data_IF_677180423324
#
_entry.id   IF_677180423324
#
_cell.length_a   1.000
_cell.length_b   1.000
_cell.length_c   1.000
_cell.angle_alpha   90.00
_cell.angle_beta   90.00
_cell.angle_gamma   90.00
#
_symmetry.space_group_name_H-M   'P 1'
#
loop_
_entity.id
_entity.type
_entity.pdbx_description
1 polymer ?
#
# COMPACT_ATOMS: atom_id res chain seq x y z
N UNK A 1 -36.63 9.47 -13.52
CA UNK A 1 -37.84 10.02 -12.68
C UNK A 1 -38.40 8.96 -12.08
N UNK A 2 -39.19 8.09 -12.38
CA UNK A 2 -39.95 6.94 -11.92
C UNK A 2 -39.36 6.15 -11.01
N UNK A 3 -37.87 5.85 -11.15
CA UNK A 3 -36.94 5.29 -9.75
C UNK A 3 -36.95 6.28 -8.94
N UNK A 4 -36.61 7.35 -9.07
CA UNK A 4 -36.47 8.13 -8.22
C UNK A 4 -37.52 9.23 -7.50
N UNK A 5 -38.49 9.12 -7.80
CA UNK A 5 -40.05 8.90 -7.26
C UNK A 5 -40.17 8.03 -6.03
N UNK A 6 -40.22 6.45 -6.85
CA UNK A 6 -40.31 5.06 -6.07
C UNK A 6 -39.31 5.54 -4.77
N UNK A 7 -38.33 5.88 -4.85
CA UNK A 7 -37.21 5.45 -4.02
C UNK A 7 -37.14 6.26 -2.65
N UNK A 8 -37.78 7.61 -3.14
CA UNK A 8 -38.09 8.45 -2.17
C UNK A 8 -39.97 8.09 -1.31
N UNK A 9 -40.53 7.68 -2.56
CA UNK A 9 -42.43 7.12 -1.38
C UNK A 9 -41.81 5.99 -0.44
N UNK A 10 -41.23 5.43 -1.08
CA UNK A 10 -40.59 3.76 -0.10
C UNK A 10 -39.84 4.12 1.16
N UNK A 11 -38.57 5.06 0.67
CA UNK A 11 -38.03 5.85 1.91
C UNK A 11 -37.17 7.43 1.97
N UNK A 12 -38.10 8.11 2.80
CA UNK A 12 -38.23 9.17 2.42
C UNK A 12 -36.95 9.97 3.53
N UNK A 13 -36.31 9.17 4.19
CA UNK A 13 -35.54 9.43 5.28
C UNK A 13 -34.05 9.66 4.61
N UNK A 14 -33.68 8.93 3.32
CA UNK A 14 -32.17 8.89 2.79
C UNK A 14 -32.46 9.42 1.57
N UNK A 15 -31.09 10.09 1.13
CA UNK A 15 -30.97 11.14 -0.20
C UNK A 15 -31.15 9.99 -1.07
N UNK A 16 -31.06 10.56 -2.25
CA UNK A 16 -31.04 9.42 -3.80
C UNK A 16 -29.71 9.90 -4.27
N UNK A 17 -28.97 9.50 -5.29
CA UNK A 17 -27.99 9.37 -5.28
C UNK A 17 -27.88 8.31 -6.85
N UNK A 18 -27.20 8.37 -8.09
CA UNK A 18 -27.30 8.38 -9.27
C UNK A 18 -25.87 8.06 -9.96
N UNK A 19 -25.33 6.84 -9.86
CA UNK A 19 -23.65 7.21 -10.29
C UNK A 19 -23.71 7.53 -11.52
N UNK A 20 -23.12 8.18 -12.46
CA UNK A 20 -22.98 8.59 -13.47
C UNK A 20 -21.37 9.07 -14.14
N UNK A 21 -20.65 8.87 -15.13
CA UNK A 21 -19.61 9.34 -15.83
C UNK A 21 -19.49 10.53 -16.59
N UNK A 22 -21.09 10.92 -17.01
CA UNK A 22 -21.14 11.79 -18.45
C UNK A 22 -20.92 13.19 -17.62
N UNK A 23 -20.78 14.55 -17.90
CA UNK A 23 -20.60 15.79 -17.17
C UNK A 23 -21.62 16.45 -17.29
N UNK A 24 -22.33 17.58 -16.79
CA UNK A 24 -23.83 17.69 -17.09
C UNK A 24 -24.65 17.65 -17.29
N UNK A 25 -25.00 15.85 -16.71
CA UNK A 25 -25.79 15.00 -16.78
C UNK A 25 -26.90 16.17 -16.31
N UNK A 26 -28.37 15.23 -16.47
CA UNK A 26 -29.64 15.95 -15.61
C UNK A 26 -29.24 15.50 -14.15
N UNK A 27 -29.55 16.16 -13.42
CA UNK A 27 -29.93 15.76 -11.65
C UNK A 27 -31.43 15.46 -11.48
N UNK A 28 -31.57 14.64 -11.36
CA UNK A 28 -32.87 13.66 -10.94
C UNK A 28 -32.78 13.52 -9.40
N UNK A 29 -31.26 13.28 -8.68
CA UNK A 29 -31.54 12.82 -7.52
C UNK A 29 -31.42 13.62 -6.46
N UNK A 30 -31.56 13.62 -5.50
CA UNK A 30 -30.97 14.47 -3.93
C UNK A 30 -29.18 14.85 -4.28
N UNK A 31 -28.39 13.97 -4.84
CA UNK A 31 -26.82 14.09 -4.53
C UNK A 31 -26.46 13.88 -6.41
N UNK A 32 -25.57 14.90 -6.54
CA UNK A 32 -24.69 14.35 -7.89
C UNK A 32 -23.38 13.74 -7.54
N UNK A 33 -23.88 12.55 -7.84
CA UNK A 33 -22.92 11.39 -7.38
C UNK A 33 -22.14 10.70 -9.47
N UNK A 34 -20.41 11.34 -9.24
CA UNK A 34 -19.65 11.26 -10.17
C UNK A 34 -18.96 10.47 -9.93
N UNK A 35 -18.47 9.81 -11.23
CA UNK A 35 -17.31 8.58 -11.26
C UNK A 35 -16.29 9.93 -12.45
N UNK A 36 -14.89 9.90 -10.66
CA UNK A 36 -14.12 11.51 -11.63
C UNK A 36 -13.01 10.18 -11.95
N UNK A 37 -12.24 9.96 -13.26
CA UNK A 37 -11.43 9.26 -13.88
C UNK A 37 -10.73 10.05 -14.66
N UNK A 38 -10.43 11.70 -14.27
CA UNK A 38 -9.86 12.10 -14.50
C UNK A 38 -8.22 11.91 -14.12
N UNK A 39 -7.80 11.56 -12.93
CA UNK A 39 -6.33 11.25 -12.39
C UNK A 39 -5.86 10.80 -13.33
N UNK A 40 -4.32 10.87 -13.82
CA UNK A 40 -3.36 10.33 -14.60
C UNK A 40 -2.08 10.35 -14.16
N UNK A 41 -1.95 11.04 -12.69
CA UNK A 41 -1.17 10.71 -12.11
C UNK A 41 0.03 12.20 -11.53
N UNK A 42 0.10 12.92 -12.53
CA UNK A 42 0.91 13.98 -12.39
C UNK A 42 -0.32 15.48 -12.66
N UNK A 43 -1.24 15.15 -12.65
CA UNK A 43 -2.31 16.31 -12.60
C UNK A 43 -3.44 16.08 -11.38
N UNK A 44 -4.35 16.92 -11.40
CA UNK A 44 -5.08 16.84 -9.89
C UNK A 44 -5.67 15.82 -9.60
N UNK A 45 -6.35 15.92 -8.70
CA UNK A 45 -6.38 14.42 -8.07
C UNK A 45 -8.13 13.80 -8.45
N UNK A 46 -8.58 15.46 -8.52
CA UNK A 46 -10.43 15.73 -8.77
C UNK A 46 -10.23 16.81 -9.96
N UNK A 47 -11.10 16.82 -10.69
CA UNK A 47 -12.10 17.48 -11.76
C UNK A 47 -12.87 18.95 -10.53
N UNK A 48 -12.60 19.81 -10.66
CA UNK A 48 -13.39 21.08 -9.96
C UNK A 48 -14.81 20.44 -10.56
N UNK A 49 -15.53 20.68 -9.20
CA UNK A 49 -17.03 20.45 -9.45
C UNK A 49 -17.85 21.59 -10.39
N UNK A 50 -17.38 22.55 -10.53
CA UNK A 50 -18.27 23.53 -11.80
C UNK A 50 -17.27 22.81 -13.08
N UNK A 51 -16.92 21.96 -13.36
CA UNK A 51 -16.65 21.71 -14.69
C UNK A 51 -17.22 20.36 -14.81
N UNK A 52 -17.93 19.32 -13.83
CA UNK A 52 -18.42 18.20 -13.72
C UNK A 52 -19.88 18.83 -14.08
N UNK A 53 -20.92 19.46 -13.16
CA UNK A 53 -21.81 19.83 -12.91
C UNK A 53 -22.47 21.39 -13.21
N UNK A 54 -23.56 21.83 -13.62
CA UNK A 54 -23.96 22.87 -13.77
C UNK A 54 -24.78 23.18 -12.45
N UNK A 55 -25.15 22.74 -11.33
CA UNK A 55 -26.25 22.84 -10.28
C UNK A 55 -24.60 22.40 -9.29
N UNK A 56 -24.55 24.03 -8.99
CA UNK A 56 -23.26 24.78 -7.59
C UNK A 56 -24.23 24.30 -6.73
N UNK A 57 -25.47 24.45 -6.45
CA UNK A 57 -26.13 24.50 -5.31
C UNK A 57 -26.27 23.67 -4.60
N UNK A 58 -25.98 22.12 -5.57
CA UNK A 58 -26.70 19.89 -5.10
C UNK A 58 -25.53 20.21 -4.47
N UNK A 59 -25.40 19.04 -3.48
CA UNK A 59 -24.61 18.33 -2.97
C UNK A 59 -24.06 17.34 -3.92
N UNK A 60 -22.55 17.39 -4.15
CA UNK A 60 -21.93 16.25 -4.84
C UNK A 60 -20.67 15.16 -4.47
N UNK A 61 -20.36 14.40 -4.65
CA UNK A 61 -19.69 13.08 -4.20
C UNK A 61 -18.80 12.69 -5.37
N UNK A 62 -18.00 12.10 -5.02
CA UNK A 62 -16.82 11.44 -6.33
C UNK A 62 -17.24 10.05 -6.12
N UNK A 63 -17.97 9.70 -6.87
CA UNK A 63 -18.38 7.91 -6.76
C UNK A 63 -17.12 6.70 -7.13
N UNK A 64 -16.28 7.32 -7.95
CA UNK A 64 -15.31 6.11 -8.15
C UNK A 64 -14.31 7.15 -8.95
N UNK A 65 -12.95 6.74 -8.95
CA UNK A 65 -11.62 7.27 -9.03
C UNK A 65 -10.65 5.85 -9.28
N UNK A 66 -9.32 6.26 -10.01
CA UNK A 66 -8.61 5.25 -10.30
C UNK A 66 -8.82 4.24 -11.16
N UNK A 67 -8.85 2.88 -10.74
CA UNK A 67 -8.92 1.47 -11.03
C UNK A 67 -8.80 1.59 -12.16
N UNK A 68 -9.15 1.53 -13.53
CA UNK A 68 -8.76 1.30 -14.81
C UNK A 68 -7.67 1.69 -15.17
N UNK A 69 -7.97 3.61 -14.72
CA UNK A 69 -6.91 4.22 -15.15
C UNK A 69 -5.42 4.12 -14.68
N UNK A 70 -5.45 3.31 -13.57
CA UNK A 70 -3.77 2.77 -13.35
C UNK A 70 -3.03 0.99 -12.81
N UNK A 71 -4.40 -0.05 -13.52
CA UNK A 71 -4.31 -1.35 -13.32
C UNK A 71 -2.71 -1.44 -12.33
N UNK A 72 -2.68 -2.41 -11.50
CA UNK A 72 -1.69 -2.63 -10.52
C UNK A 72 -1.79 -3.91 -9.79
N UNK A 73 -1.36 -4.87 -10.68
CA UNK A 73 -0.66 -6.41 -9.41
C UNK A 73 0.03 -6.00 -8.62
N UNK A 74 -0.03 -7.37 -7.52
CA UNK A 74 0.48 -7.18 -6.06
C UNK A 74 1.87 -7.42 -6.59
N UNK A 75 2.14 -7.69 -7.89
CA UNK A 75 3.94 -8.47 -8.08
C UNK A 75 4.40 -7.26 -9.39
N UNK A 76 3.79 -6.12 -9.79
CA UNK A 76 4.57 -5.59 -10.42
C UNK A 76 5.84 -4.42 -9.49
N UNK A 77 6.45 -4.17 -10.32
CA UNK A 77 7.39 -3.68 -9.71
C UNK A 77 7.35 -2.70 -8.87
N UNK A 78 8.85 -2.13 -8.10
CA UNK A 78 7.97 -1.08 -6.38
C UNK A 78 7.52 0.49 -7.10
N UNK A 79 7.94 0.79 -8.64
CA UNK A 79 8.24 2.22 -8.94
C UNK A 79 6.70 2.69 -9.28
N UNK A 80 6.07 1.05 -9.76
CA UNK A 80 4.73 0.92 -10.35
C UNK A 80 3.46 0.72 -9.06
N UNK A 81 3.82 -0.30 -8.10
CA UNK A 81 3.47 0.15 -6.98
C UNK A 81 3.03 1.26 -6.17
N UNK A 82 4.56 1.81 -5.94
CA UNK A 82 4.56 3.54 -5.31
C UNK A 82 3.40 4.21 -6.21
N UNK A 83 3.64 4.84 -7.48
CA UNK A 83 2.52 5.20 -8.08
C UNK A 83 1.32 5.33 -8.31
N UNK A 84 0.94 3.79 -7.95
CA UNK A 84 -0.41 3.25 -7.60
C UNK A 84 -0.79 4.13 -6.24
N UNK A 85 0.65 3.95 -5.09
CA UNK A 85 -0.26 4.32 -3.46
C UNK A 85 -0.12 6.14 -3.89
N UNK A 86 0.67 6.73 -4.71
CA UNK A 86 0.04 8.39 -4.86
C UNK A 86 -0.60 8.81 -5.45
N UNK A 87 -1.37 7.70 -6.69
CA UNK A 87 -2.38 8.20 -7.37
C UNK A 87 -3.55 8.20 -6.23
N UNK A 88 -3.79 7.09 -5.11
CA UNK A 88 -4.72 7.38 -4.59
C UNK A 88 -4.90 8.65 -3.49
N UNK A 89 -3.15 8.84 -2.99
CA UNK A 89 -2.82 9.95 -1.97
C UNK A 89 -3.26 11.34 -2.88
N UNK A 90 -2.83 11.41 -4.29
CA UNK A 90 -3.53 12.46 -4.60
C UNK A 90 -5.07 12.59 -4.67
N UNK A 91 -5.81 11.87 -5.48
CA UNK A 91 -7.52 12.06 -4.88
C UNK A 91 -7.61 12.20 -3.46
N UNK A 92 -7.24 11.22 -1.88
CA UNK A 92 -7.69 12.07 -1.20
C UNK A 92 -7.14 13.18 -0.93
N UNK A 93 -6.29 13.40 -1.14
CA UNK A 93 -5.32 14.87 -0.90
C UNK A 93 -6.71 16.33 -1.47
N UNK A 94 -6.74 15.85 -2.68
CA UNK A 94 -8.30 17.08 -3.26
C UNK A 94 -9.54 16.71 -2.83
N UNK A 95 -9.93 15.49 -2.84
CA UNK A 95 -11.19 15.59 -1.47
C UNK A 95 -10.90 15.77 -0.57
N UNK A 96 -10.34 16.20 0.55
CA UNK A 96 -9.97 16.82 1.97
C UNK A 96 -9.63 18.13 1.56
N UNK A 97 -9.35 18.94 0.34
CA UNK A 97 -8.77 20.11 -0.10
C UNK A 97 -10.43 21.06 -0.50
N UNK A 98 -11.43 20.12 -0.95
CA UNK A 98 -12.48 20.64 -1.54
C UNK A 98 -14.28 20.64 -0.97
N UNK A 99 -14.08 21.78 -0.29
CA UNK A 99 -15.86 21.64 0.94
C UNK A 99 -16.53 21.58 -0.36
N UNK A 100 -16.70 21.50 -1.28
CA UNK A 100 -18.08 22.12 -2.15
C UNK A 100 -17.86 20.31 -2.38
N UNK A 101 -17.42 19.34 -2.47
CA UNK A 101 -17.15 17.61 -2.58
C UNK A 101 -17.40 16.96 -1.25
N UNK A 102 -18.65 16.18 -1.35
CA UNK A 102 -18.95 15.80 0.20
C UNK A 102 -17.76 14.04 0.41
N UNK A 103 -16.72 14.11 -0.54
CA UNK A 103 -15.68 12.48 -0.28
C UNK A 103 -16.05 11.64 -1.51
N UNK A 104 -15.55 11.16 -1.23
CA UNK A 104 -15.38 9.57 -2.58
C UNK A 104 -15.07 8.24 -2.15
N UNK A 105 -15.54 7.69 -3.19
CA UNK A 105 -15.06 5.82 -3.18
C UNK A 105 -14.10 5.57 -4.19
N UNK A 106 -12.93 5.21 -3.43
CA UNK A 106 -11.65 5.23 -4.54
C UNK A 106 -12.22 3.82 -5.19
N UNK A 107 -11.80 3.24 -6.62
CA UNK A 107 -12.10 2.27 -7.09
C UNK A 107 -10.91 1.24 -7.13
N UNK A 108 -10.90 0.29 -6.52
CA UNK A 108 -11.42 -0.19 -5.38
C UNK A 108 -10.88 -0.88 -4.61
N UNK A 109 -12.05 -1.56 -3.15
CA UNK A 109 -11.13 -2.27 -2.33
C UNK A 109 -10.40 -3.39 -2.49
N UNK A 110 -11.03 -4.43 -3.61
CA UNK A 110 -9.73 -5.60 -3.83
C UNK A 110 -10.14 -6.39 -5.21
N UNK A 111 -8.77 -6.80 -6.19
CA UNK A 111 -8.99 -7.28 -7.30
C UNK A 111 -9.91 -8.16 -7.24
N UNK A 112 -10.85 -8.53 -8.61
CA UNK A 112 -12.43 -8.76 -8.93
C UNK A 112 -11.90 -10.05 -10.11
N UNK A 113 -12.64 -10.79 -10.45
CA UNK A 113 -13.10 -11.38 -11.80
C UNK A 113 -14.29 -10.23 -12.29
N UNK A 114 -13.86 -10.38 -13.52
CA UNK A 114 -14.63 -9.87 -14.53
C UNK A 114 -14.66 -10.82 -15.96
N UNK A 115 -15.48 -9.98 -17.21
CA UNK A 115 -15.71 -10.85 -18.27
C UNK A 115 -15.14 -10.61 -19.37
N UNK A 116 -14.68 -10.87 -20.06
CA UNK A 116 -13.93 -10.96 -21.22
C UNK A 116 -13.29 -9.69 -21.82
N UNK A 117 -13.84 -9.20 -21.58
CA UNK A 117 -13.69 -7.06 -22.19
C UNK A 117 -12.82 -6.15 -21.10
N UNK A 118 -12.64 -6.81 -20.64
CA UNK A 118 -12.42 -6.15 -18.94
C UNK A 118 -10.83 -6.80 -18.57
N UNK A 119 -9.98 -6.63 -18.07
CA UNK A 119 -9.02 -6.78 -17.15
C UNK A 119 -7.34 -6.67 -17.97
N UNK A 120 -6.89 -7.71 -17.36
CA UNK A 120 -5.49 -8.02 -17.88
C UNK A 120 -5.40 -9.24 -19.24
N UNK A 121 -6.52 -9.60 -19.76
CA UNK A 121 -6.99 -10.98 -20.65
C UNK A 121 -7.01 -12.09 -19.48
N UNK A 122 -6.83 -12.09 -18.13
CA UNK A 122 -6.62 -13.21 -17.58
C UNK A 122 -8.30 -13.12 -16.50
N UNK A 123 -9.25 -12.75 -16.80
CA UNK A 123 -10.20 -12.34 -16.15
C UNK A 123 -10.44 -11.61 -14.86
N UNK A 124 -9.23 -11.27 -14.39
CA UNK A 124 -9.17 -10.11 -13.20
C UNK A 124 -9.01 -9.00 -13.66
N UNK A 125 -9.40 -7.79 -12.89
CA UNK A 125 -9.58 -6.12 -13.27
C UNK A 125 -8.34 -6.08 -11.37
N UNK A 126 -7.02 -5.21 -11.95
CA UNK A 126 -6.16 -5.22 -11.10
C UNK A 126 -6.48 -3.76 -10.38
N UNK A 127 -6.93 -3.66 -9.98
CA UNK A 127 -7.88 -2.04 -9.19
C UNK A 127 -8.04 -2.16 -7.84
N UNK A 128 -8.08 -2.85 -7.51
CA UNK A 128 -7.97 -3.42 -5.37
C UNK A 128 -6.80 -2.37 -5.27
N UNK A 129 -6.71 -1.84 -4.00
CA UNK A 129 -5.71 -1.10 -3.11
C UNK A 129 -5.34 -2.69 -2.33
N UNK A 130 -6.15 -3.81 -1.97
CA UNK A 130 -6.01 -5.28 -1.90
C UNK A 130 -6.24 -6.22 -2.56
N UNK A 131 -5.34 -7.17 -3.32
CA UNK A 131 -5.37 -8.56 -3.62
C UNK A 131 -6.70 -9.36 -3.47
N UNK A 132 -7.28 -10.29 -4.32
CA UNK A 132 -8.40 -10.86 -4.58
C UNK A 132 -8.56 -11.53 -3.02
N UNK A 133 -7.66 -12.09 -1.69
CA UNK A 133 -7.89 -12.32 -0.82
C UNK A 133 -7.85 -11.51 0.35
N UNK A 134 -8.00 -9.82 -0.18
CA UNK A 134 -8.01 -9.09 0.62
C UNK A 134 -6.72 -8.79 1.59
N UNK A 135 -5.55 -8.98 0.70
CA UNK A 135 -4.18 -8.65 1.14
C UNK A 135 -3.56 -7.68 1.21
N UNK A 136 -3.42 -6.45 1.94
CA UNK A 136 -2.99 -5.22 1.53
C UNK A 136 -1.76 -5.05 0.62
N UNK A 137 -2.17 -4.36 -0.42
CA UNK A 137 -0.99 -3.73 -1.46
C UNK A 137 -0.60 -2.49 -0.59
N UNK A 138 0.80 -1.80 -1.37
CA UNK A 138 1.30 -0.50 -1.35
C UNK A 138 0.15 0.48 -0.85
N UNK A 139 -0.77 0.49 -1.82
CA UNK A 139 -1.59 1.73 -2.03
C UNK A 139 -2.86 1.62 -0.98
N UNK A 140 -3.27 0.25 0.04
CA UNK A 140 -4.33 0.31 1.01
C UNK A 140 -3.39 1.19 2.36
N UNK A 141 -2.23 1.39 2.30
CA UNK A 141 -1.38 2.32 3.13
C UNK A 141 -2.06 3.45 3.05
N UNK A 142 -2.29 3.88 2.00
CA UNK A 142 -2.55 5.82 1.82
C UNK A 142 -4.31 5.78 2.51
N UNK A 143 -4.95 5.17 2.81
CA UNK A 143 -6.12 4.83 3.70
C UNK A 143 -5.63 3.93 5.10
N UNK A 144 -5.05 3.55 5.40
CA UNK A 144 -5.11 2.64 6.76
C UNK A 144 -4.19 3.84 7.23
N UNK A 145 -3.17 4.34 7.14
CA UNK A 145 -2.59 5.67 7.41
C UNK A 145 -3.72 6.99 8.16
N UNK A 146 -4.81 7.11 7.19
CA UNK A 146 -5.45 8.07 8.30
C UNK A 146 -5.96 7.80 9.48
N UNK A 147 -6.32 6.90 9.82
CA UNK A 147 -6.49 6.23 11.29
C UNK A 147 -6.18 6.71 12.24
N UNK A 148 -6.17 6.30 13.39
CA UNK A 148 -5.63 6.48 15.10
C UNK A 148 -5.60 5.57 15.78
N UNK A 149 -6.39 4.20 15.77
CA UNK A 149 -6.86 3.07 16.58
C UNK A 149 -5.34 2.15 16.66
N UNK A 150 -4.50 2.20 15.14
CA UNK A 150 -3.55 0.82 14.86
C UNK A 150 -1.96 1.87 14.66
N UNK A 151 -1.45 1.40 14.85
CA UNK A 151 -0.01 2.09 14.25
C UNK A 151 0.53 1.86 12.92
N UNK A 152 0.53 2.71 12.10
CA UNK A 152 0.77 2.38 10.85
C UNK A 152 2.38 3.07 10.28
N UNK A 153 2.72 1.91 9.27
CA UNK A 153 4.58 2.51 9.35
C UNK A 153 4.69 1.51 7.68
N UNK A 154 4.66 1.87 6.88
CA UNK A 154 5.29 1.04 5.72
C UNK A 154 5.81 2.12 4.82
N UNK A 155 7.30 1.49 4.27
CA UNK A 155 8.24 2.23 3.51
C UNK A 155 8.12 1.82 1.86
N UNK A 156 7.60 2.38 1.00
CA UNK A 156 7.34 2.19 -0.38
C UNK A 156 8.38 1.20 -1.05
N UNK A 157 9.64 0.98 -0.21
CA UNK A 157 10.92 0.32 -0.95
C UNK A 157 11.39 -0.73 -0.31
N UNK A 158 11.61 -1.76 -0.67
CA UNK A 158 12.74 -2.64 -0.37
C UNK A 158 14.36 -2.48 0.08
N UNK A 159 14.17 -1.06 -0.18
CA UNK A 159 15.74 -0.82 0.13
C UNK A 159 16.41 -1.49 -0.84
N UNK A 160 16.42 -2.80 -1.70
CA UNK A 160 17.58 -3.41 -2.57
C UNK A 160 17.52 -2.47 -4.03
N UNK A 161 18.93 -2.50 -4.14
CA UNK A 161 19.44 -1.51 -5.33
C UNK A 161 18.72 -2.13 -6.45
N UNK A 162 19.21 -3.39 -6.51
CA UNK A 162 18.70 -4.58 -7.76
C UNK A 162 17.60 -3.93 -8.14
N UNK A 163 16.42 -3.35 -7.41
CA UNK A 163 14.91 -3.07 -7.93
C UNK A 163 14.75 -1.97 -9.07
N UNK A 164 15.67 -1.31 -8.48
CA UNK A 164 15.57 0.21 -9.95
C UNK A 164 16.25 0.10 -10.98
N UNK A 165 15.78 0.70 -11.59
CA UNK A 165 16.07 0.86 -13.33
C UNK A 165 17.96 1.66 -13.13
N UNK A 166 18.66 1.18 -13.95
CA UNK A 166 20.24 1.83 -13.21
C UNK A 166 20.42 2.06 -11.92
N UNK A 167 20.18 1.18 -10.70
CA UNK A 167 20.25 1.36 -9.37
C UNK A 167 20.20 2.23 -8.83
N UNK A 168 18.76 3.51 -9.74
CA UNK A 168 19.01 4.78 -8.80
C UNK A 168 17.23 4.80 -8.15
N UNK A 169 17.40 4.69 -6.99
CA UNK A 169 16.13 4.29 -6.10
C UNK A 169 14.78 5.28 -5.99
N UNK A 170 15.38 6.58 -6.64
CA UNK A 170 14.42 7.40 -6.88
C UNK A 170 13.72 8.32 -5.68
N UNK A 171 12.83 8.84 -5.48
CA UNK A 171 11.90 8.99 -4.40
C UNK A 171 11.40 7.55 -3.34
N UNK A 172 11.75 7.60 -2.39
CA UNK A 172 11.19 6.56 -1.29
C UNK A 172 9.95 7.90 -0.11
N UNK A 173 8.76 7.10 -0.47
CA UNK A 173 7.57 7.49 1.00
C UNK A 173 7.49 6.54 2.10
N UNK A 174 7.66 7.46 2.74
CA UNK A 174 6.72 6.52 4.41
C UNK A 174 5.20 7.06 4.35
N UNK A 175 4.62 5.72 4.10
CA UNK A 175 3.29 5.85 4.85
C UNK A 175 2.99 5.43 6.48
N UNK A 176 2.50 6.70 7.13
CA UNK A 176 2.29 6.15 8.53
C UNK A 176 1.25 7.40 8.89
N UNK A 177 0.88 6.71 10.18
CA UNK A 177 -0.09 7.82 11.08
C UNK A 177 0.77 8.21 12.00
N UNK A 178 2.22 8.16 12.23
CA UNK A 178 2.99 9.04 13.34
C UNK A 178 3.31 10.29 12.66
N UNK A 179 3.77 11.42 13.74
CA UNK A 179 4.14 13.02 13.00
C UNK A 179 5.36 12.84 12.33
N UNK A 180 6.47 11.63 13.02
CA UNK A 180 7.78 11.86 12.53
C UNK A 180 8.29 10.45 12.30
N UNK A 181 9.14 10.38 11.06
CA UNK A 181 9.67 9.08 10.94
C UNK A 181 11.36 9.14 11.45
N UNK A 182 11.86 8.57 11.35
CA UNK A 182 13.53 8.12 11.79
C UNK A 182 14.35 7.24 11.20
N UNK A 183 15.04 7.61 9.92
CA UNK A 183 15.75 6.62 9.25
C UNK A 183 16.75 6.18 9.78
N UNK A 184 17.59 5.00 10.22
CA UNK A 184 18.95 4.96 10.94
C UNK A 184 19.61 4.06 9.44
N UNK A 185 20.57 3.76 9.50
CA UNK A 185 21.45 3.14 8.58
C UNK A 185 22.45 2.27 9.79
N UNK A 186 22.81 1.37 9.65
CA UNK A 186 23.82 0.17 10.40
C UNK A 186 23.82 1.05 11.93
N UNK A 187 22.53 0.92 12.17
CA UNK A 187 21.77 1.43 14.10
C UNK A 187 22.30 2.51 13.85
N UNK A 188 22.98 3.42 13.15
CA UNK A 188 23.17 4.92 13.40
C UNK A 188 22.42 6.11 12.55
N UNK A 189 21.49 6.87 13.51
CA UNK A 189 21.00 8.01 12.85
C UNK A 189 21.05 8.64 12.01
N UNK A 190 20.25 8.92 10.79
CA UNK A 190 20.79 9.56 9.82
C UNK A 190 19.88 10.57 9.78
N UNK A 191 18.44 10.63 9.87
CA UNK A 191 17.64 12.45 9.85
C UNK A 191 16.27 11.51 10.40
N UNK A 192 15.53 12.51 10.99
CA UNK A 192 14.36 12.77 11.44
C UNK A 192 13.56 13.47 10.16
N UNK A 193 12.26 12.86 9.77
CA UNK A 193 11.49 13.53 8.45
C UNK A 193 10.19 13.57 9.25
N UNK A 194 9.46 14.81 9.00
CA UNK A 194 8.04 15.51 8.95
C UNK A 194 7.74 15.42 7.71
N UNK A 195 6.39 15.50 8.04
CA UNK A 195 5.24 16.22 6.87
C UNK A 195 5.52 17.33 5.99
N UNK A 196 6.20 18.33 7.00
CA UNK A 196 6.27 19.97 6.91
C UNK A 196 7.93 19.79 6.01
N UNK A 197 8.44 19.00 6.06
CA UNK A 197 9.30 19.04 5.56
C UNK A 197 9.59 19.17 3.79
N UNK A 198 8.50 18.52 3.29
CA UNK A 198 8.24 18.63 1.61
C UNK A 198 6.90 18.03 1.66
N UNK A 199 6.00 18.89 2.08
CA UNK A 199 4.72 18.67 1.99
C UNK A 199 3.89 18.86 0.88
N UNK A 200 4.23 17.57 0.10
CA UNK A 200 3.29 17.62 -1.29
C UNK A 200 1.58 17.18 -1.35
N UNK A 201 0.82 16.92 -0.29
CA UNK A 201 -0.42 16.46 0.33
C UNK A 201 -0.43 17.63 1.29
N UNK A 202 -0.87 18.36 1.38
CA UNK A 202 -0.83 19.32 2.63
C UNK A 202 -2.30 19.48 2.81
N UNK A 203 -3.34 18.78 2.36
CA UNK A 203 -4.46 19.18 2.79
C UNK A 203 -5.01 17.25 3.00
N UNK A 204 -4.45 16.08 2.92
CA UNK A 204 -4.59 14.83 3.79
C UNK A 204 -3.95 15.00 5.08
N UNK A 205 -4.68 14.77 5.97
CA UNK A 205 -4.18 14.35 7.36
C UNK A 205 -3.15 13.79 7.25
N UNK A 206 -3.13 12.64 7.09
CA UNK A 206 -1.93 11.96 7.47
C UNK A 206 -1.45 11.53 5.86
N UNK A 207 -0.75 12.61 5.23
CA UNK A 207 -0.26 12.83 4.16
C UNK A 207 1.16 11.76 4.32
N UNK A 208 1.57 10.85 3.37
CA UNK A 208 2.89 10.11 3.29
C UNK A 208 4.18 11.35 3.43
N UNK A 209 4.97 10.88 4.27
CA UNK A 209 6.25 11.60 4.74
C UNK A 209 7.26 11.44 3.32
N UNK A 210 8.08 11.63 2.84
CA UNK A 210 8.88 12.01 1.96
C UNK A 210 10.14 11.58 2.28
N UNK A 211 11.15 10.92 2.15
CA UNK A 211 12.20 10.42 2.74
C UNK A 211 13.39 10.51 1.82
N UNK A 212 13.77 11.72 1.42
CA UNK A 212 15.05 12.26 0.61
C UNK A 212 15.74 12.32 0.86
N UNK A 213 16.71 12.40 2.28
CA UNK A 213 18.14 12.72 2.19
C UNK A 213 18.91 11.35 3.45
N UNK A 214 19.16 10.27 3.06
CA UNK A 214 20.08 8.85 3.42
C UNK A 214 21.04 9.51 3.72
N UNK A 215 21.86 10.61 3.84
CA UNK A 215 23.07 11.48 4.26
C UNK A 215 23.12 11.77 5.46
N UNK A 216 21.93 12.32 6.16
CA UNK A 216 21.96 12.99 7.64
C UNK A 216 23.06 14.04 7.50
N UNK A 217 24.06 14.42 8.63
CA UNK A 217 25.04 14.66 8.55
C UNK A 217 26.12 13.67 8.59
N UNK A 218 26.51 12.40 8.42
CA UNK A 218 27.46 11.67 8.23
C UNK A 218 28.67 12.37 7.17
N UNK A 219 27.94 13.53 6.33
CA UNK A 219 29.47 14.22 5.66
C UNK A 219 30.22 15.03 6.80
N UNK A 220 29.54 15.29 8.09
CA UNK A 220 30.25 16.30 8.79
C UNK A 220 32.20 15.44 9.40
N UNK A 221 31.72 14.45 9.41
CA UNK A 221 33.56 13.30 9.57
C UNK A 221 34.24 13.67 8.73
N UNK A 222 33.90 14.81 7.62
CA UNK A 222 34.55 14.63 6.65
C UNK A 222 35.40 16.13 6.70
N UNK A 223 36.30 16.48 8.14
CA UNK A 223 36.65 17.66 8.94
C UNK A 223 37.20 18.44 7.72
N UNK A 224 38.19 17.86 6.93
CA UNK A 224 39.17 18.48 5.70
C UNK A 224 38.13 19.22 4.87
N UNK A 225 37.00 19.21 4.98
CA UNK A 225 35.83 20.26 4.09
C UNK A 225 34.64 21.41 5.09
N UNK A 226 34.92 22.26 4.05
CA UNK A 226 34.47 23.43 4.91
C UNK A 226 32.99 23.39 4.91
N UNK A 227 32.12 23.47 5.81
CA UNK A 227 30.79 23.78 6.02
C UNK A 227 30.40 23.82 4.60
N UNK A 228 30.79 24.79 3.82
CA UNK A 228 29.64 25.77 2.40
C UNK A 228 30.00 24.13 1.52
N UNK A 229 30.83 23.84 1.38
CA UNK A 229 31.65 22.30 0.65
C UNK A 229 30.59 21.26 0.86
N UNK A 230 30.83 20.60 2.28
CA UNK A 230 30.10 19.87 2.61
C UNK A 230 28.35 19.73 2.17
N UNK A 231 27.76 20.54 2.49
CA UNK A 231 26.54 20.92 1.80
C UNK A 231 26.32 20.97 0.41
N UNK A 232 27.37 21.92 -0.20
CA UNK A 232 27.01 21.34 -1.53
C UNK A 232 27.47 19.91 -2.19
N UNK A 233 28.21 19.32 -1.16
CA UNK A 233 28.38 17.82 -1.56
C UNK A 233 27.51 16.71 -1.41
N UNK A 234 26.78 17.54 -0.33
CA UNK A 234 25.21 16.55 0.34
C UNK A 234 24.20 16.81 -0.72
N UNK A 235 24.11 17.90 -1.27
CA UNK A 235 23.19 18.56 -2.09
C UNK A 235 23.40 17.71 -3.46
N UNK A 236 24.51 17.60 -3.97
CA UNK A 236 24.89 16.87 -5.41
C UNK A 236 24.66 15.56 -5.10
N UNK A 237 25.15 14.84 -4.29
CA UNK A 237 24.87 13.60 -4.13
C UNK A 237 23.36 12.86 -3.87
N UNK A 238 23.01 13.76 -3.41
CA UNK A 238 21.77 13.51 -3.36
C UNK A 238 20.53 13.45 -4.67
N UNK A 239 20.87 14.77 -5.08
CA UNK A 239 20.93 14.27 -6.41
C UNK A 239 20.65 13.56 -7.76
N UNK A 240 21.96 13.50 -7.48
CA UNK A 240 22.45 12.19 -8.68
C UNK A 240 22.19 10.61 -7.70
N UNK A 241 21.72 10.32 -6.40
CA UNK A 241 21.00 8.99 -6.60
C UNK A 241 19.45 9.51 -6.68
N UNK A 242 18.95 10.51 -7.03
CA UNK A 242 17.41 10.72 -7.43
C UNK A 242 17.19 10.45 -8.15
N UNK A 243 18.14 11.25 -9.53
CA UNK A 243 18.19 11.26 -11.07
C UNK A 243 19.16 10.30 -11.70
N UNK A 244 19.86 10.27 -11.03
CA UNK A 244 21.29 9.43 -11.96
C UNK A 244 22.30 10.31 -12.50
N UNK A 245 23.39 9.60 -12.18
CA UNK A 245 24.35 11.05 -13.10
C UNK A 245 24.31 11.02 -14.34
N UNK A 246 23.87 10.58 -15.26
CA UNK A 246 23.51 11.08 -16.56
C UNK A 246 22.30 11.49 -16.97
N UNK A 247 21.46 12.01 -15.92
CA UNK A 247 19.95 12.60 -16.14
C UNK A 247 19.61 13.82 -14.87
N UNK A 248 20.55 14.42 -14.92
CA UNK A 248 20.49 15.17 -13.91
C UNK A 248 20.20 16.83 -14.17
N UNK A 249 19.08 17.29 -13.64
CA UNK A 249 18.52 18.57 -13.67
C UNK A 249 19.28 19.51 -13.68
N UNK A 250 19.14 20.40 -14.52
CA UNK A 250 19.97 22.04 -14.18
C UNK A 250 20.63 22.21 -12.83
N UNK A 251 19.91 22.20 -11.53
CA UNK A 251 20.15 22.80 -10.39
C UNK A 251 21.80 21.83 -10.28
N UNK A 252 21.33 20.37 -10.29
CA UNK A 252 22.41 19.31 -10.22
C UNK A 252 23.54 19.40 -11.31
N UNK A 253 23.42 20.02 -12.37
CA UNK A 253 24.64 20.51 -12.94
C UNK A 253 25.32 22.04 -12.25
N UNK A 254 24.38 22.68 -11.88
CA UNK A 254 24.85 23.63 -11.07
C UNK A 254 26.10 23.72 -9.90
N UNK A 255 25.51 22.94 -9.36
CA UNK A 255 26.04 22.30 -7.85
C UNK A 255 27.50 21.75 -8.05
N UNK A 256 27.16 20.58 -9.11
CA UNK A 256 28.70 20.21 -9.59
C UNK A 256 29.82 20.92 -10.19
N UNK A 257 29.54 22.13 -11.46
CA UNK A 257 30.13 22.84 -11.35
C UNK A 257 30.69 23.85 -10.32
N UNK A 258 30.03 24.00 -9.08
CA UNK A 258 30.40 24.68 -7.78
C UNK A 258 31.55 23.68 -7.58
N UNK A 259 31.08 22.59 -6.92
CA UNK A 259 32.16 21.82 -6.37
C UNK A 259 33.57 21.98 -7.36
N UNK A 260 33.51 21.30 -8.45
CA UNK A 260 34.75 21.46 -9.42
C UNK A 260 35.07 22.95 -9.53
N UNK A 261 34.36 24.01 -9.37
CA UNK A 261 34.88 25.17 -9.79
C UNK A 261 35.74 26.22 -8.23
N UNK A 262 34.93 25.68 -7.60
CA UNK A 262 34.85 26.65 -6.03
C UNK A 262 35.84 25.83 -5.29
N UNK A 263 35.47 24.71 -5.02
CA UNK A 263 36.19 24.04 -4.02
C UNK A 263 37.29 22.93 -4.97
N UNK A 264 37.38 22.81 -6.36
CA UNK A 264 38.34 22.07 -7.16
C UNK A 264 37.92 20.83 -6.96
N UNK A 265 37.15 20.10 -6.52
CA UNK A 265 37.14 18.76 -6.52
C UNK A 265 37.00 17.83 -7.86
N UNK A 266 37.36 17.15 -8.36
CA UNK A 266 37.50 15.91 -9.47
C UNK A 266 35.92 15.30 -9.59
N UNK A 267 35.53 15.13 -10.45
CA UNK A 267 34.18 13.83 -10.72
C UNK A 267 34.44 12.69 -10.36
N UNK A 268 35.74 12.51 -9.98
CA UNK A 268 36.10 11.07 -9.69
C UNK A 268 35.81 10.98 -8.29
N UNK A 269 36.57 11.80 -7.51
CA UNK A 269 36.60 12.35 -6.37
C UNK A 269 34.89 12.35 -5.81
N UNK A 270 34.21 12.93 -6.22
CA UNK A 270 32.39 13.23 -6.37
C UNK A 270 32.08 11.77 -6.45
N UNK A 271 32.36 10.98 -7.53
CA UNK A 271 31.99 9.47 -7.61
C UNK A 271 32.45 8.46 -6.44
N UNK A 272 33.88 8.89 -5.79
CA UNK A 272 34.17 8.39 -5.15
C UNK A 272 33.12 8.56 -3.15
N UNK A 273 32.55 9.47 -3.28
CA UNK A 273 32.14 9.97 -1.98
C UNK A 273 30.54 9.51 -2.06
N UNK A 274 30.24 9.71 -3.62
CA UNK A 274 28.71 8.84 -3.76
C UNK A 274 28.91 7.69 -3.45
N UNK A 275 30.01 6.90 -4.02
CA UNK A 275 29.79 5.26 -3.56
C UNK A 275 30.05 5.18 -2.25
N UNK A 276 31.03 5.19 -1.18
CA UNK A 276 31.27 5.22 -0.45
C UNK A 276 29.74 5.61 0.69
N UNK A 277 28.91 6.54 0.16
CA UNK A 277 27.94 6.83 1.46
C UNK A 277 26.72 6.57 0.89
N UNK A 278 26.48 6.22 -0.57
CA UNK A 278 25.13 5.76 -1.33
C UNK A 278 25.27 4.42 -2.08
N UNK A 279 26.13 4.57 -2.50
CA UNK A 279 26.61 3.47 -3.86
C UNK A 279 26.80 2.25 -2.97
N UNK A 280 26.11 1.27 -2.49
CA UNK A 280 25.94 0.12 -1.79
C UNK A 280 26.44 -1.01 -2.48
N UNK A 281 27.08 -0.87 -3.80
CA UNK A 281 26.88 -1.99 -4.97
C UNK A 281 28.63 -3.05 -4.39
N UNK A 282 28.37 -3.94 -3.94
CA UNK A 282 29.48 -5.00 -3.19
C UNK A 282 30.35 -5.25 -2.48
N UNK A 283 29.56 -4.15 -1.15
CA UNK A 283 30.37 -3.93 0.21
C UNK A 283 29.18 -4.52 1.40
N UNK A 284 29.21 -4.90 2.52
CA UNK A 284 29.04 -5.44 3.63
C UNK A 284 27.50 -4.72 3.31
N UNK A 285 26.36 -5.86 4.22
CA UNK A 285 25.01 -5.69 3.71
C UNK A 285 24.75 -4.71 5.11
N UNK A 286 23.82 -3.59 3.99
CA UNK A 286 23.55 -2.13 4.89
C UNK A 286 21.90 -2.76 5.42
N UNK A 287 21.95 -2.37 6.46
CA UNK A 287 20.59 -2.15 7.27
C UNK A 287 19.94 -1.09 7.47
N UNK A 288 19.00 -0.16 7.04
CA UNK A 288 18.03 0.56 7.14
C UNK A 288 17.10 0.34 8.26
N UNK A 289 16.71 1.33 8.98
CA UNK A 289 16.07 0.85 10.20
C UNK A 289 14.79 2.32 9.80
N UNK A 290 13.80 2.25 10.51
CA UNK A 290 12.58 3.24 10.05
C UNK A 290 11.93 3.03 11.57
N UNK A 291 12.05 4.19 11.78
CA UNK A 291 10.50 4.72 13.62
C UNK A 291 10.09 5.30 13.18
N UNK A 292 8.83 4.95 13.27
CA UNK A 292 7.47 6.11 13.45
C UNK A 292 7.63 6.40 14.63
N UNK A 293 7.16 7.72 14.80
CA UNK A 293 6.83 8.30 16.13
C UNK A 293 5.89 9.35 16.52
N UNK A 294 4.82 8.93 17.33
CA UNK A 294 4.00 9.82 17.45
C UNK A 294 3.90 10.59 18.73
N UNK A 295 3.88 11.76 19.03
CA UNK A 295 3.92 12.91 20.20
C UNK A 295 5.50 12.29 21.12
N UNK A 296 6.41 11.64 20.22
CA UNK A 296 7.66 11.54 20.55
C UNK A 296 7.89 10.28 20.69
N UNK A 297 6.82 9.72 20.80
CA UNK A 297 7.12 8.24 21.03
C UNK A 297 6.84 6.81 19.78
N UNK A 298 7.69 6.26 19.90
CA UNK A 298 8.19 5.07 18.87
C UNK A 298 6.36 4.30 19.12
N UNK A 299 5.77 4.40 17.83
CA UNK A 299 4.61 3.65 17.91
C UNK A 299 5.03 2.30 16.74
N UNK A 300 5.83 2.31 15.64
CA UNK A 300 6.26 1.01 15.03
C UNK A 300 7.72 1.22 14.09
N UNK A 301 8.18 -0.21 14.00
CA UNK A 301 10.11 0.10 13.84
C UNK A 301 9.50 -0.94 12.30
N UNK A 302 10.32 -0.49 11.20
CA UNK A 302 10.15 -1.33 10.40
C UNK A 302 12.28 -1.48 10.13
N UNK A 303 12.74 -2.87 10.19
CA UNK A 303 13.76 -2.66 9.41
C UNK A 303 13.86 -3.24 8.00
N UNK A 304 14.49 -2.68 6.69
CA UNK A 304 14.57 -3.07 5.56
C UNK A 304 16.82 -3.88 5.69
N UNK A 305 16.78 -5.36 5.63
CA UNK A 305 17.98 -5.68 5.16
C UNK A 305 17.81 -7.13 4.21
N UNK A 306 19.15 -7.58 3.80
CA UNK A 306 19.23 -8.57 2.88
C UNK A 306 18.38 -9.93 3.76
N UNK A 307 17.58 -10.60 3.10
CA UNK A 307 16.89 -11.87 3.64
C UNK A 307 17.67 -12.65 4.27
N UNK A 308 17.32 -13.72 4.95
CA UNK A 308 18.39 -14.78 5.07
C UNK A 308 17.40 -16.22 4.74
N UNK A 309 16.21 -15.76 5.96
CA UNK A 309 15.07 -16.97 5.71
C UNK A 309 13.62 -16.32 5.45
N UNK A 310 13.19 -17.37 4.84
CA UNK A 310 11.35 -16.63 4.38
C UNK A 310 10.38 -17.59 5.50
N UNK A 311 9.68 -17.01 6.39
CA UNK A 311 8.58 -17.06 6.75
C UNK A 311 6.90 -17.11 6.09
N UNK A 312 5.94 -17.92 6.84
CA UNK A 312 4.62 -17.22 6.32
C UNK A 312 3.95 -16.64 7.46
N UNK A 313 3.36 -15.42 7.17
CA UNK A 313 2.45 -15.26 7.84
C UNK A 313 1.35 -15.65 7.48
N UNK A 314 0.20 -16.12 8.57
CA UNK A 314 -1.31 -16.70 8.22
C UNK A 314 -1.78 -16.07 8.72
N UNK A 315 -2.82 -15.10 8.46
CA UNK A 315 -3.71 -14.32 9.10
C UNK A 315 -5.02 -15.56 8.98
N UNK A 316 -5.42 -15.78 9.92
CA UNK A 316 -7.58 -16.66 10.14
C UNK A 316 -8.11 -15.98 10.56
N UNK A 317 -9.17 -15.90 10.22
CA UNK A 317 -10.26 -14.69 10.85
C UNK A 317 -11.00 -15.69 11.61
N UNK A 318 -11.05 -16.63 12.11
CA UNK A 318 -11.57 -17.90 12.81
C UNK A 318 -10.96 -19.40 12.84
N UNK A 319 -11.33 -19.82 13.88
CA UNK A 319 -10.30 -21.01 14.03
C UNK A 319 -11.67 -21.96 14.65
N UNK A 320 -12.89 -21.39 14.89
CA UNK A 320 -13.70 -22.10 15.51
C UNK A 320 -14.73 -21.89 14.48
N UNK A 321 -15.40 -23.17 13.49
CA UNK A 321 -16.02 -23.20 12.60
C UNK A 321 -17.75 -23.41 13.08
N UNK A 322 -18.45 -22.64 13.00
CA UNK A 322 -20.02 -23.35 13.27
C UNK A 322 -20.99 -23.31 12.48
N UNK A 323 -21.27 -25.03 12.28
CA UNK A 323 -22.28 -25.21 11.51
C UNK A 323 -23.97 -24.70 11.89
N UNK A 324 -24.32 -24.70 10.95
CA UNK A 324 -26.28 -24.06 11.26
C UNK A 324 -26.81 -24.65 10.09
N UNK A 325 -27.50 -23.89 9.85
CA UNK A 325 -28.28 -24.09 8.43
C UNK A 325 -27.60 -24.63 6.95
N UNK A 326 -26.09 -23.76 7.24
CA UNK A 326 -25.27 -24.17 5.81
C UNK A 326 -23.69 -24.29 6.86
N UNK A 327 -22.83 -24.98 6.57
CA UNK A 327 -21.60 -24.73 6.62
C UNK A 327 -20.68 -23.05 6.96
N UNK A 328 -20.01 -23.19 7.85
CA UNK A 328 -19.13 -22.12 7.88
C UNK A 328 -17.67 -22.22 7.15
N UNK A 329 -17.56 -20.90 7.05
CA UNK A 329 -16.07 -20.70 6.49
C UNK A 329 -15.27 -19.64 7.26
N UNK A 330 -13.74 -20.47 7.34
CA UNK A 330 -12.62 -19.60 7.76
C UNK A 330 -11.71 -18.84 6.43
N UNK A 331 -11.55 -17.64 5.99
CA UNK A 331 -10.30 -16.79 5.24
C UNK A 331 -9.17 -17.11 5.85
N UNK A 332 -8.03 -17.13 4.96
CA UNK A 332 -6.82 -17.43 5.34
C UNK A 332 -6.11 -16.24 4.39
N UNK A 333 -5.23 -15.67 4.83
CA UNK A 333 -4.61 -14.58 4.12
C UNK A 333 -3.34 -15.02 4.62
N UNK A 334 -2.66 -15.09 3.35
CA UNK A 334 -1.06 -15.75 3.69
C UNK A 334 -0.01 -14.85 2.87
N UNK A 335 0.82 -14.24 4.01
CA UNK A 335 2.11 -13.61 3.23
C UNK A 335 3.16 -14.00 3.52
N UNK A 336 4.49 -13.99 2.23
CA UNK A 336 5.47 -14.76 2.55
C UNK A 336 6.63 -13.36 2.77
N UNK A 337 7.04 -13.67 4.52
CA UNK A 337 7.64 -12.48 5.13
C UNK A 337 9.38 -12.78 5.32
N UNK A 338 9.87 -11.99 5.18
CA UNK A 338 11.67 -12.12 5.63
C UNK A 338 11.42 -12.55 6.69
N UNK A 339 13.18 -13.15 7.17
CA UNK A 339 13.52 -12.55 8.77
C UNK A 339 13.10 -11.86 9.36
N UNK A 340 13.29 -10.49 8.49
CA UNK A 340 12.76 -8.57 9.00
C UNK A 340 11.67 -8.57 8.88
N UNK A 341 10.52 -9.83 8.47
CA UNK A 341 9.07 -8.94 8.81
C UNK A 341 8.53 -8.57 7.43
N UNK A 342 9.61 -8.24 6.63
CA UNK A 342 9.31 -7.72 5.39
C UNK A 342 8.08 -8.42 4.33
N UNK A 343 7.13 -8.54 3.53
CA UNK A 343 6.81 -8.75 2.27
C UNK A 343 7.74 -8.81 1.66
N UNK A 344 8.15 -10.71 1.02
CA UNK A 344 8.90 -11.00 -0.03
C UNK A 344 8.17 -10.64 -1.59
N UNK A 345 7.78 -9.61 -1.55
CA UNK A 345 7.09 -9.52 -2.99
C UNK A 345 7.13 -10.09 -4.06
N UNK A 346 8.39 -10.44 -4.65
CA UNK A 346 8.76 -11.39 -5.79
C UNK A 346 9.12 -12.69 -5.18
N UNK A 347 8.91 -13.21 -4.14
CA UNK A 347 8.80 -14.66 -4.12
C UNK A 347 7.33 -15.31 -4.32
N UNK A 348 7.36 -15.64 -5.62
CA UNK A 348 6.01 -16.99 -6.46
C UNK A 348 6.23 -18.74 -5.78
N UNK A 349 6.39 -18.83 -4.98
CA UNK A 349 6.82 -19.81 -4.49
C UNK A 349 5.38 -20.74 -4.94
N UNK A 350 4.99 -21.96 -4.94
CA UNK A 350 3.81 -22.25 -4.94
C UNK A 350 3.63 -23.43 -3.28
N UNK A 351 2.30 -23.14 -2.94
CA UNK A 351 1.95 -23.18 -1.48
C UNK A 351 0.90 -24.70 -1.87
N UNK A 352 1.67 -25.73 -1.22
CA UNK A 352 0.62 -26.79 -0.86
C UNK A 352 -0.02 -27.01 0.18
N UNK A 353 -1.27 -27.66 -0.18
CA UNK A 353 -2.39 -27.53 1.09
C UNK A 353 -2.92 -29.02 1.72
N UNK A 354 -3.00 -29.29 2.56
CA UNK A 354 -3.49 -30.92 2.92
C UNK A 354 -4.37 -30.29 4.27
N UNK A 355 -5.46 -30.83 4.05
CA UNK A 355 -6.58 -30.73 5.49
C UNK A 355 -6.74 -32.20 5.42
N UNK A 356 -6.94 -32.52 7.30
CA UNK A 356 -7.15 -33.61 8.18
C UNK A 356 -8.86 -33.04 8.80
N UNK A 357 -9.42 -33.81 9.33
CA UNK A 357 -10.56 -34.13 10.11
C UNK A 357 -11.86 -33.06 9.28
N UNK A 358 -12.67 -32.74 9.62
CA UNK A 358 -14.03 -32.07 9.20
C UNK A 358 -13.85 -30.68 8.44
N UNK A 359 -13.08 -30.63 8.00
CA UNK A 359 -13.03 -29.54 7.03
C UNK A 359 -12.21 -29.71 5.63
N UNK A 360 -13.03 -28.95 4.44
CA UNK A 360 -12.54 -28.59 3.32
C UNK A 360 -11.99 -27.30 2.79
N UNK A 361 -11.39 -27.62 1.72
CA UNK A 361 -10.49 -26.25 0.90
C UNK A 361 -11.21 -26.02 0.03
N UNK A 362 -11.95 -24.47 -0.05
CA UNK A 362 -12.55 -23.81 -1.03
C UNK A 362 -11.39 -23.64 -2.35
N UNK A 363 -11.70 -24.00 -3.16
CA UNK A 363 -10.99 -23.95 -4.21
C UNK A 363 -9.36 -25.19 -4.43
N UNK A 364 -8.39 -25.03 -5.27
CA UNK A 364 -7.56 -25.34 -5.53
C UNK A 364 -6.76 -26.06 -4.11
N UNK A 365 -5.94 -27.11 -4.54
CA UNK A 365 -4.92 -27.11 -3.10
C UNK A 365 -3.24 -26.95 -3.46
N UNK A 366 -3.36 -26.33 -4.32
CA UNK A 366 -1.93 -25.59 -4.81
C UNK A 366 -2.08 -24.35 -5.09
N UNK A 367 -1.96 -23.42 -4.18
CA UNK A 367 -1.69 -22.06 -4.54
C UNK A 367 -0.38 -21.49 -4.93
N UNK A 368 -0.43 -20.28 -5.63
CA UNK A 368 0.50 -19.65 -5.79
C UNK A 368 1.09 -18.37 -5.34
N UNK A 369 1.81 -17.83 -4.62
CA UNK A 369 2.40 -16.40 -4.48
C UNK A 369 2.00 -15.57 -5.24
N UNK A 370 1.11 -14.50 -5.40
CA UNK A 370 1.48 -13.53 -6.26
C UNK A 370 1.65 -12.21 -5.76
N UNK A 371 2.63 -11.54 -5.63
CA UNK A 371 3.31 -10.43 -4.82
C UNK A 371 3.84 -10.51 -3.00
N UNK A 372 4.18 -12.27 -3.49
CA UNK A 372 4.47 -12.53 -1.89
C UNK A 372 3.69 -12.77 -1.29
N UNK A 373 2.50 -12.79 -1.79
CA UNK A 373 0.58 -13.11 -1.11
C UNK A 373 -0.15 -13.96 -2.26
N UNK A 374 -0.82 -14.43 -1.08
CA UNK A 374 -1.91 -15.63 -1.07
C UNK A 374 -3.10 -15.70 -0.21
N UNK A 375 -4.00 -16.41 -0.81
CA UNK A 375 -5.12 -16.76 0.22
C UNK A 375 -6.06 -18.24 0.29
N UNK A 376 -7.08 -18.08 0.77
CA UNK A 376 -7.69 -19.40 0.66
C UNK A 376 -8.65 -19.18 1.58
N UNK A 377 -9.72 -20.24 1.36
CA UNK A 377 -11.12 -20.52 2.34
C UNK A 377 -11.04 -22.09 3.03
N UNK A 378 -11.03 -22.19 4.42
CA UNK A 378 -11.21 -23.36 4.65
C UNK A 378 -13.13 -23.69 5.28
N UNK A 379 -13.54 -24.25 4.70
CA UNK A 379 -14.91 -24.70 5.13
C UNK A 379 -15.23 -26.04 6.04
N UNK A 380 -16.26 -26.09 7.06
CA UNK A 380 -16.74 -27.07 7.81
C UNK A 380 -17.77 -27.91 6.91
N UNK A 381 -17.49 -29.63 7.16
CA UNK A 381 -17.89 -30.63 6.76
C UNK A 381 -19.46 -31.09 6.84
N UNK A 382 -20.18 -30.53 8.14
CA UNK A 382 -21.06 -31.08 8.89
C UNK A 382 -20.97 -32.03 9.95
N UNK A 383 -19.61 -32.33 10.07
CA UNK A 383 -19.51 -33.07 10.95
C UNK A 383 -18.14 -32.32 12.20
N UNK A 384 -19.17 -32.61 13.83
CA UNK A 384 -18.00 -32.11 14.65
C UNK A 384 -17.04 -32.71 14.75
N UNK A 385 -15.98 -32.14 15.30
CA UNK A 385 -14.39 -32.63 15.52
C UNK A 385 -12.96 -31.03 14.74
N UNK A 386 -12.02 -32.07 15.83
CA UNK A 386 -10.70 -31.38 15.10
C UNK A 386 -10.11 -30.96 13.51
N UNK A 387 -10.04 -30.04 12.63
CA UNK A 387 -9.67 -30.39 11.71
C UNK A 387 -8.21 -29.77 11.83
N UNK A 388 -7.36 -30.48 10.74
CA UNK A 388 -5.95 -29.52 10.86
C UNK A 388 -5.80 -28.96 9.18
N UNK A 389 -5.36 -27.85 8.90
CA UNK A 389 -5.01 -27.19 7.16
C UNK A 389 -3.38 -27.31 7.46
N UNK A 390 -2.34 -27.99 6.66
CA UNK A 390 -1.00 -27.72 6.40
C UNK A 390 -0.74 -27.09 5.83
N UNK A 391 0.04 -26.16 5.52
CA UNK A 391 0.52 -25.43 4.70
C UNK A 391 2.36 -25.93 3.69
N UNK A 392 2.43 -26.39 3.04
CA UNK A 392 3.49 -26.70 2.57
C UNK A 392 4.41 -25.96 1.66
N UNK A 393 5.14 -25.46 1.48
CA UNK A 393 6.52 -25.16 0.36
C UNK A 393 7.91 -25.81 0.39
N UNK A 394 7.94 -26.44 -0.98
CA UNK A 394 9.13 -27.24 -1.19
C UNK A 394 10.43 -26.55 -0.66
N UNK A 395 11.32 -27.56 -0.09
CA UNK A 395 12.19 -26.90 1.27
C UNK A 395 12.44 -26.37 2.08
N UNK A 396 11.38 -26.05 2.51
CA UNK A 396 11.24 -25.43 3.65
C UNK A 396 10.19 -25.85 4.98
N UNK A 397 10.20 -25.52 5.85
CA UNK A 397 9.07 -25.74 7.21
C UNK A 397 7.74 -26.03 6.40
N UNK A 398 6.96 -26.95 7.21
CA UNK A 398 5.51 -26.77 7.12
C UNK A 398 4.92 -25.99 8.14
N UNK A 399 3.84 -25.53 8.10
CA UNK A 399 3.13 -24.54 8.64
C UNK A 399 1.43 -25.24 8.67
N UNK A 400 1.12 -25.04 10.20
CA UNK A 400 -0.29 -25.75 10.25
C UNK A 400 -1.36 -24.63 11.16
N UNK A 401 -2.51 -25.30 10.92
CA UNK A 401 -3.58 -24.21 11.19
C UNK A 401 -3.98 -25.19 12.02
N UNK A 402 -4.91 -25.24 13.62
CA UNK A 402 -5.99 -26.22 13.41
C UNK A 402 -7.42 -25.43 14.03
N UNK A 403 -8.31 -26.23 13.75
CA UNK A 403 -10.05 -25.88 13.53
C UNK A 403 -10.35 -26.74 14.75
N UNK A 404 -11.64 -26.07 14.93
CA UNK A 404 -12.68 -26.71 15.56
C UNK A 404 -14.30 -25.89 15.09
N UNK A 405 -14.39 -27.60 14.59
CA UNK A 405 -16.01 -27.27 14.02
C UNK A 405 -16.75 -28.04 15.24
N UNK A 406 -17.79 -27.03 15.36
CA UNK A 406 -19.16 -27.18 16.40
C UNK A 406 -20.31 -27.52 15.31
N UNK A 407 -21.07 -28.26 16.14
CA UNK A 407 -22.38 -28.15 15.66
C UNK A 407 -23.69 -28.23 16.62
N UNK A 408 -23.88 -27.04 16.66
CA UNK A 408 -25.03 -26.44 17.63
C UNK A 408 -26.07 -27.13 17.87
N UNK A 409 -26.19 -27.60 19.15
CA UNK A 409 -27.51 -28.82 19.58
C UNK A 409 -28.70 -27.79 19.68
N UNK A 410 -29.35 -28.82 19.17
CA UNK A 410 -30.91 -28.03 19.03
C UNK A 410 -31.38 -27.84 20.41
N UNK A 411 -32.43 -26.52 20.34
CA UNK A 411 -32.09 -26.53 22.15
C UNK A 411 -33.73 -27.36 22.04
N UNK A 412 -33.38 -28.39 23.01
CA UNK A 412 -34.43 -29.07 23.59
C UNK A 412 -36.21 -28.54 24.15
N UNK A 413 -35.66 -26.90 24.58
CA UNK A 413 -36.76 -26.64 25.51
C UNK A 413 -37.60 -25.83 24.43
N UNK A 414 -37.91 -25.83 22.96
CA UNK A 414 -38.93 -25.08 22.30
C UNK A 414 -39.92 -26.46 21.94
N UNK A 415 -39.80 -27.39 22.08
CA UNK A 415 -40.93 -28.87 21.71
C UNK A 415 -42.01 -29.36 22.86
N UNK A 416 -42.42 -28.37 24.00
CA UNK A 416 -42.89 -28.33 25.15
C UNK A 416 -43.81 -27.75 24.96
N UNK A 417 -45.09 -27.94 24.14
CA UNK A 417 -46.19 -27.12 23.86
C UNK A 417 -46.32 -27.00 22.50
N UNK A 418 -47.85 -27.22 22.43
CA UNK A 418 -49.35 -27.87 22.65
C UNK A 418 -49.89 -29.16 21.99
N UNK A 419 -50.06 -29.86 22.58
CA UNK A 419 -51.63 -30.88 22.21
C UNK A 419 -52.70 -30.13 22.76
#
# INVERSE_FOLDING_TARGET
TKTNELARKLDPTRPTGGVRYSKKSELLEDVYTYNDFSHIGDNPGIEAKKKITSKMGSPYMVTEYNGHMFPTKSFDDESHRLSHALRHTSVLNDLYRHDDVLGGFGWCMFDYNTHKDFGSGDRICYHGVLDAFRNPKLAATAYSSQQEEKPVLEISSSMDVGEYAGSIRGEIYAFTNGDEVRLYKNDSLIKSFTREDNNLYPHLPMGPIVIDDFLGDLLDAETQFSVGQRKTLKKTLLVIAKFGPNNLPLKGLLLGAKLMGLYRMTVEEIGEYYTRYIGNWGQEATTYGFEALKAGKVIKRIEKKTMKAVDLEINVDRTILREGDTYDVATLRIKALSDSGNLLSYLMEPIELEVEGPIEIIGPSILTLRGGMTGTYIRSTGREGKGKLRLIMSGRKTWEVDFDVQIPKPNLEEVGGSH
#
